data_IF_949149776299
#
_entry.id   IF_949149776299
#
_cell.length_a   1.000
_cell.length_b   1.000
_cell.length_c   1.000
_cell.angle_alpha   90.00
_cell.angle_beta   90.00
_cell.angle_gamma   90.00
#
_symmetry.space_group_name_H-M   'P 1'
#
loop_
_entity.id
_entity.type
_entity.pdbx_description
1 polymer ?
#
# COMPACT_ATOMS: atom_id res chain seq x y z
N UNK A 1 -42.39 -12.15 -27.81
CA UNK A 1 -41.29 -13.00 -27.44
C UNK A 1 -39.53 -12.46 -27.64
N UNK A 2 -39.62 -11.52 -28.25
CA UNK A 2 -38.50 -10.77 -28.83
C UNK A 2 -38.58 -9.36 -28.19
N UNK A 3 -39.30 -8.47 -27.89
CA UNK A 3 -39.46 -7.61 -26.94
C UNK A 3 -38.95 -7.93 -25.57
N UNK A 4 -39.30 -8.99 -24.76
CA UNK A 4 -38.92 -8.96 -23.74
C UNK A 4 -37.40 -9.54 -23.26
N UNK A 5 -36.86 -10.51 -24.40
CA UNK A 5 -35.23 -10.21 -24.39
C UNK A 5 -35.31 -9.17 -24.21
N UNK A 6 -35.17 -7.97 -25.03
CA UNK A 6 -34.39 -7.11 -25.80
C UNK A 6 -34.21 -5.54 -24.19
N UNK A 7 -35.31 -5.69 -23.61
CA UNK A 7 -35.76 -5.26 -22.22
C UNK A 7 -34.97 -5.81 -21.16
N UNK A 8 -35.01 -7.36 -20.70
CA UNK A 8 -34.25 -7.88 -20.15
C UNK A 8 -32.79 -7.53 -20.22
N UNK A 9 -32.09 -7.12 -21.42
CA UNK A 9 -30.47 -6.97 -21.84
C UNK A 9 -30.21 -5.62 -21.67
N UNK A 10 -31.66 -4.70 -21.71
CA UNK A 10 -31.37 -3.14 -21.42
C UNK A 10 -31.55 -3.06 -19.65
N UNK A 11 -31.76 -3.68 -19.01
CA UNK A 11 -32.30 -3.60 -17.17
C UNK A 11 -30.83 -4.29 -16.79
N UNK A 12 -30.26 -5.68 -17.12
CA UNK A 12 -28.75 -6.17 -17.14
C UNK A 12 -27.91 -5.12 -17.37
N UNK A 13 -28.11 -4.18 -18.73
CA UNK A 13 -26.90 -3.49 -18.67
C UNK A 13 -26.85 -1.98 -17.87
N UNK A 14 -28.15 -1.45 -17.49
CA UNK A 14 -28.30 -0.61 -16.61
C UNK A 14 -27.97 -1.35 -14.69
N UNK A 15 -28.30 -2.43 -14.72
CA UNK A 15 -27.61 -3.03 -13.33
C UNK A 15 -26.11 -3.04 -13.07
N UNK A 16 -25.66 -3.27 -13.84
CA UNK A 16 -24.25 -3.48 -14.42
C UNK A 16 -23.53 -1.91 -14.53
N UNK A 17 -23.93 -0.73 -15.49
CA UNK A 17 -23.97 0.22 -15.37
C UNK A 17 -23.84 0.79 -13.56
N UNK A 18 -24.97 0.63 -12.97
CA UNK A 18 -25.32 0.87 -11.50
C UNK A 18 -24.12 0.30 -10.35
N UNK A 19 -23.88 -1.06 -11.04
CA UNK A 19 -22.30 -1.46 -10.25
C UNK A 19 -20.99 -1.14 -10.19
N UNK A 20 -20.93 -0.80 -11.65
CA UNK A 20 -19.40 0.18 -12.24
C UNK A 20 -19.26 0.99 -11.51
N UNK A 21 -20.56 2.20 -11.74
CA UNK A 21 -20.12 3.42 -11.09
C UNK A 21 -20.96 3.74 -9.60
N UNK A 22 -20.11 5.08 -9.51
CA UNK A 22 -21.15 5.60 -7.95
C UNK A 22 -22.45 5.93 -8.35
N UNK A 23 -22.91 6.02 -7.14
CA UNK A 23 -24.66 6.10 -7.62
C UNK A 23 -25.23 7.60 -7.44
N UNK A 24 -24.15 8.66 -7.49
CA UNK A 24 -24.25 10.06 -8.16
C UNK A 24 -23.05 10.56 -7.09
N UNK A 25 -23.18 12.20 -7.23
CA UNK A 25 -21.30 12.88 -6.71
C UNK A 25 -21.90 12.79 -5.68
N UNK A 26 -22.66 12.74 -4.56
CA UNK A 26 -22.57 12.64 -3.23
C UNK A 26 -22.92 10.96 -2.50
N UNK A 27 -22.76 10.40 -3.09
CA UNK A 27 -22.21 9.00 -2.49
C UNK A 27 -21.60 8.51 -1.63
N UNK A 28 -21.94 8.32 -0.40
CA UNK A 28 -20.39 8.73 0.72
C UNK A 28 -20.08 7.49 0.82
N UNK A 29 -20.37 6.21 0.05
CA UNK A 29 -18.57 5.29 0.00
C UNK A 29 -17.81 5.69 -1.04
N UNK A 30 -17.95 6.77 -1.78
CA UNK A 30 -16.94 7.74 -2.67
C UNK A 30 -15.91 8.20 -1.17
N UNK A 31 -14.84 7.81 -1.47
CA UNK A 31 -13.98 8.47 -0.70
C UNK A 31 -13.20 9.67 -0.84
N UNK A 32 -13.45 10.63 -1.83
CA UNK A 32 -13.70 12.14 -2.22
C UNK A 32 -14.88 12.83 -1.67
N UNK A 33 -15.81 12.02 -1.57
CA UNK A 33 -16.71 12.44 -0.54
C UNK A 33 -16.79 12.59 1.31
N UNK A 34 -15.82 12.13 1.68
CA UNK A 34 -15.50 11.71 3.00
C UNK A 34 -14.76 13.21 4.01
N UNK A 35 -15.77 13.46 4.78
CA UNK A 35 -14.92 14.83 5.81
C UNK A 35 -13.68 15.15 5.84
N UNK A 36 -13.66 16.70 5.95
CA UNK A 36 -11.70 17.00 5.75
C UNK A 36 -11.10 16.34 6.97
N UNK A 37 -11.70 15.86 7.94
CA UNK A 37 -11.02 15.55 9.16
C UNK A 37 -10.92 14.14 8.86
N UNK A 38 -11.71 13.29 8.36
CA UNK A 38 -11.15 11.77 8.16
C UNK A 38 -10.18 11.92 7.04
N UNK A 39 -10.41 12.78 5.79
CA UNK A 39 -8.87 12.80 4.82
C UNK A 39 -7.71 13.44 5.06
N UNK A 40 -7.59 14.30 6.63
CA UNK A 40 -6.53 14.36 6.83
C UNK A 40 -5.97 14.22 8.02
N UNK A 41 -6.91 12.84 8.71
CA UNK A 41 -6.43 12.20 10.09
C UNK A 41 -5.71 11.03 8.87
N UNK A 42 -6.53 10.58 7.97
CA UNK A 42 -5.80 9.48 7.10
C UNK A 42 -4.41 9.76 6.25
N UNK A 43 -4.48 10.41 6.42
CA UNK A 43 -3.02 11.38 5.80
C UNK A 43 -2.24 11.33 6.42
N UNK A 44 -2.37 12.06 8.04
CA UNK A 44 -0.99 11.95 8.87
C UNK A 44 -1.08 10.37 8.95
N UNK A 45 -1.74 9.20 9.22
CA UNK A 45 -1.74 8.47 9.28
C UNK A 45 -0.22 7.40 8.04
N UNK A 46 -0.84 7.49 7.43
CA UNK A 46 -0.63 7.04 6.16
C UNK A 46 1.47 7.89 6.03
N UNK A 47 1.59 9.11 6.40
CA UNK A 47 2.57 10.37 6.25
C UNK A 47 3.81 9.43 7.46
N UNK A 48 2.70 9.23 8.70
CA UNK A 48 3.45 8.69 10.09
C UNK A 48 4.26 7.14 9.58
N UNK A 49 3.26 6.14 8.82
CA UNK A 49 3.96 4.80 8.41
C UNK A 49 5.42 5.20 7.16
N UNK A 50 4.69 5.69 6.60
CA UNK A 50 5.98 6.29 6.06
C UNK A 50 7.21 7.00 6.27
N UNK A 51 7.25 7.44 7.28
CA UNK A 51 8.51 8.28 7.82
C UNK A 51 9.01 7.23 8.88
N UNK A 52 8.56 6.46 9.78
CA UNK A 52 9.17 4.97 9.92
C UNK A 52 9.66 4.21 9.34
N UNK A 53 8.98 3.44 8.17
CA UNK A 53 9.50 3.27 6.94
C UNK A 53 10.71 3.60 6.64
N UNK A 54 11.19 5.17 5.96
CA UNK A 54 12.17 5.85 5.78
C UNK A 54 13.49 5.74 6.77
N UNK A 55 12.64 5.95 8.12
CA UNK A 55 13.35 6.03 9.44
C UNK A 55 14.80 4.37 9.00
N UNK A 56 13.93 3.43 9.25
CA UNK A 56 14.46 2.29 9.23
C UNK A 56 14.96 1.22 8.01
N UNK A 57 14.24 1.67 7.42
CA UNK A 57 14.20 1.10 5.89
C UNK A 57 15.22 1.91 4.98
N UNK A 58 15.08 3.09 4.77
CA UNK A 58 15.37 3.93 3.87
C UNK A 58 16.93 3.39 2.60
N UNK A 59 17.95 3.09 3.37
CA UNK A 59 18.87 2.25 2.91
C UNK A 59 18.60 1.16 2.40
N UNK A 60 17.80 0.41 2.71
CA UNK A 60 17.37 -0.97 2.40
C UNK A 60 16.25 -0.21 0.99
N UNK A 61 15.41 0.12 1.27
CA UNK A 61 14.19 0.16 0.39
C UNK A 61 14.78 1.47 -0.86
N UNK A 62 15.85 2.23 -0.60
CA UNK A 62 16.78 2.99 -1.70
C UNK A 62 17.65 1.65 -2.52
N UNK A 63 18.53 1.03 -1.96
CA UNK A 63 19.18 0.48 -2.53
C UNK A 63 18.55 -0.97 -3.04
N UNK A 64 17.41 -1.16 -2.70
CA UNK A 64 16.11 -2.34 -3.64
C UNK A 64 15.55 -1.46 -4.25
N UNK A 65 15.01 -0.39 -4.14
CA UNK A 65 14.67 0.74 -5.48
C UNK A 65 15.66 1.12 -6.71
N UNK A 66 16.91 1.42 -6.19
CA UNK A 66 18.27 1.72 -7.41
C UNK A 66 18.03 -0.27 -8.22
N UNK A 67 18.03 -1.08 -7.20
CA UNK A 67 18.18 -2.26 -8.01
C UNK A 67 17.32 -2.49 -9.16
N UNK A 68 16.00 -1.92 -8.74
CA UNK A 68 14.84 -2.29 -9.54
C UNK A 68 15.14 -1.26 -10.33
N UNK A 69 15.39 -0.15 -10.68
CA UNK A 69 15.27 0.76 -11.44
C UNK A 69 16.35 0.24 -12.69
N UNK A 70 17.60 -0.28 -11.84
CA UNK A 70 18.61 -0.82 -13.32
C UNK A 70 18.28 -2.28 -13.50
N UNK A 71 16.73 -2.45 -13.63
CA UNK A 71 16.44 -3.86 -14.53
C UNK A 71 16.96 -5.15 -13.28
N UNK A 72 17.37 -5.23 -11.90
CA UNK A 72 18.14 -6.27 -12.04
C UNK A 72 17.56 -6.69 -10.94
N UNK A 73 15.99 -6.49 -10.40
CA UNK A 73 14.93 -6.44 -9.91
C UNK A 73 13.56 -6.11 -9.61
N UNK A 74 12.64 -6.43 -10.75
CA UNK A 74 11.75 -6.38 -10.92
C UNK A 74 10.43 -6.43 -9.61
N UNK A 75 10.19 -5.65 -8.85
CA UNK A 75 9.18 -5.59 -7.26
C UNK A 75 8.00 -3.96 -7.25
N UNK A 76 7.37 -4.10 -9.23
CA UNK A 76 5.85 -3.68 -8.18
C UNK A 76 5.15 -3.87 -7.46
N UNK A 77 5.00 -3.54 -6.16
CA UNK A 77 3.95 -4.00 -5.26
C UNK A 77 2.56 -3.28 -5.68
N UNK A 78 2.34 -2.20 -6.49
CA UNK A 78 1.24 -1.73 -7.21
C UNK A 78 0.26 -2.89 -7.42
N UNK A 79 0.52 -4.00 -8.25
CA UNK A 79 -0.21 -5.11 -8.87
C UNK A 79 -1.09 -5.61 -7.13
N UNK A 80 -0.54 -5.30 -6.33
CA UNK A 80 -0.94 -6.00 -4.80
C UNK A 80 -2.04 -5.10 -4.47
N UNK A 81 -1.77 -3.60 -4.20
CA UNK A 81 -2.67 -2.74 -3.41
C UNK A 81 -3.63 -2.62 -4.71
N UNK A 82 -3.56 -3.34 -6.21
CA UNK A 82 -5.09 -2.77 -6.47
C UNK A 82 -5.67 -4.44 -6.75
N UNK A 83 -4.89 -5.53 -6.25
CA UNK A 83 -5.73 -6.20 -6.31
C UNK A 83 -6.30 -7.07 -4.72
N UNK A 84 -6.00 -6.67 -3.70
CA UNK A 84 -6.13 -6.73 -2.63
C UNK A 84 -6.95 -5.29 -1.85
N UNK A 85 -6.87 -4.17 -2.41
CA UNK A 85 -7.40 -2.98 -1.84
C UNK A 85 -6.26 -2.14 -0.99
N UNK A 86 -5.81 -0.54 -0.62
CA UNK A 86 -4.88 -0.38 -0.10
C UNK A 86 -4.58 -0.50 1.13
N UNK A 87 -5.99 -0.77 1.86
CA UNK A 87 -6.16 -0.94 3.71
C UNK A 87 -5.08 -2.25 3.49
N UNK A 88 -5.53 -2.79 3.07
CA UNK A 88 -4.32 -4.69 3.08
C UNK A 88 -3.02 -4.00 3.49
N UNK A 89 -2.41 -3.37 2.68
CA UNK A 89 -1.31 -3.05 2.18
C UNK A 89 -0.43 -2.36 3.81
N UNK A 90 -1.15 -1.27 3.93
CA UNK A 90 -0.88 -0.85 5.51
C UNK A 90 -0.76 -1.81 6.77
N UNK A 91 -2.30 -2.55 6.94
CA UNK A 91 -2.02 -4.05 7.80
C UNK A 91 -1.41 -4.77 7.48
N UNK A 92 -0.22 -5.05 5.95
CA UNK A 92 0.57 -6.30 6.14
C UNK A 92 1.89 -5.53 6.47
N UNK A 93 1.70 -4.03 7.01
CA UNK A 93 3.61 -3.41 7.15
C UNK A 93 4.19 -3.55 8.60
N UNK A 94 3.41 -4.37 9.58
CA UNK A 94 3.61 -4.56 10.71
C UNK A 94 4.90 -6.01 10.32
N UNK A 95 4.39 -6.83 9.33
CA UNK A 95 5.06 -7.87 9.30
C UNK A 95 6.64 -7.70 9.04
N UNK A 96 6.62 -6.48 8.42
CA UNK A 96 8.24 -5.94 8.41
C UNK A 96 9.04 -5.53 9.94
N UNK A 97 8.01 -5.75 10.77
CA UNK A 97 8.70 -5.39 12.35
C UNK A 97 8.84 -6.41 12.70
N UNK A 98 8.09 -7.81 12.19
CA UNK A 98 8.74 -9.12 12.74
C UNK A 98 10.09 -9.70 12.34
N UNK A 99 10.53 -9.24 11.02
CA UNK A 99 11.60 -10.04 10.47
C UNK A 99 12.74 -8.82 10.94
N UNK A 100 12.21 -6.98 11.83
CA UNK A 100 13.08 -6.33 11.94
C UNK A 100 13.18 -6.88 13.57
N UNK A 101 12.49 -7.64 14.36
CA UNK A 101 13.04 -8.22 15.68
C UNK A 101 14.49 -9.34 15.65
N UNK A 102 13.87 -10.10 14.27
CA UNK A 102 14.81 -11.19 13.95
C UNK A 102 16.24 -10.30 13.62
N UNK A 103 16.15 -8.88 13.28
CA UNK A 103 17.38 -8.15 12.51
C UNK A 103 18.16 -8.27 14.26
N UNK A 104 17.48 -7.33 15.28
CA UNK A 104 18.12 -6.89 16.58
C UNK A 104 18.50 -8.55 17.56
N UNK A 105 18.56 -9.72 16.75
CA UNK A 105 18.79 -11.20 17.74
C UNK A 105 19.31 -11.18 16.50
N UNK A 106 19.95 -10.76 16.05
CA UNK A 106 20.69 -11.90 14.77
C UNK A 106 22.18 -12.30 15.46
N UNK A 107 22.74 -13.34 15.19
CA UNK A 107 24.10 -13.75 15.51
C UNK A 107 24.81 -13.79 14.56
N UNK A 108 24.66 -13.95 13.57
CA UNK A 108 25.10 -14.21 12.32
C UNK A 108 24.90 -13.36 11.04
N UNK A 109 25.88 -12.76 9.90
CA UNK A 109 25.99 -11.99 9.03
C UNK A 109 24.52 -12.40 8.24
N UNK A 110 24.47 -14.01 7.61
CA UNK A 110 23.59 -14.51 6.91
C UNK A 110 22.25 -14.08 7.13
N UNK A 111 22.05 -14.36 9.05
CA UNK A 111 20.16 -14.31 9.58
C UNK A 111 20.49 -12.96 9.20
N UNK A 112 21.31 -11.91 9.35
CA UNK A 112 20.95 -10.19 9.13
C UNK A 112 20.49 -9.84 8.47
N UNK A 113 21.18 -10.18 7.66
CA UNK A 113 21.02 -10.38 5.93
C UNK A 113 19.50 -10.62 5.54
N UNK A 114 19.24 -11.76 5.74
CA UNK A 114 18.18 -12.45 5.53
C UNK A 114 16.67 -11.76 5.99
N UNK A 115 17.05 -11.37 7.40
CA UNK A 115 15.99 -10.30 8.16
C UNK A 115 16.00 -9.60 7.41
N UNK A 116 16.68 -8.27 7.28
CA UNK A 116 16.86 -7.12 6.73
C UNK A 116 16.22 -7.08 5.10
N UNK A 117 16.60 -7.83 4.17
CA UNK A 117 15.70 -8.20 3.03
C UNK A 117 14.13 -8.58 3.49
N UNK A 118 13.77 -9.77 3.99
CA UNK A 118 12.71 -9.84 4.50
C UNK A 118 11.51 -8.50 4.94
N UNK A 119 12.26 -8.09 5.71
CA UNK A 119 11.49 -7.02 6.64
C UNK A 119 11.53 -5.78 5.51
N UNK A 120 12.41 -5.12 4.58
CA UNK A 120 12.54 -4.37 3.63
C UNK A 120 11.44 -4.83 2.33
N UNK A 121 11.22 -5.46 2.11
CA UNK A 121 9.90 -6.53 1.18
C UNK A 121 8.09 -6.05 1.75
N UNK A 122 8.56 -6.09 2.84
CA UNK A 122 6.95 -5.82 3.50
C UNK A 122 6.89 -4.49 3.86
N UNK A 123 7.75 -3.89 4.13
CA UNK A 123 8.09 -2.35 4.26
C UNK A 123 7.63 -1.31 2.66
N UNK A 124 8.40 -1.86 1.78
CA UNK A 124 8.37 -1.26 0.63
C UNK A 124 6.81 -0.94 -0.05
N UNK A 125 5.62 -1.86 0.43
CA UNK A 125 4.81 -1.47 -0.13
C UNK A 125 3.90 -0.22 0.50
N UNK A 126 4.23 0.36 1.46
CA UNK A 126 3.47 0.64 2.12
C UNK A 126 3.76 2.12 1.84
N UNK A 127 5.15 2.51 1.71
CA UNK A 127 5.90 3.51 0.99
C UNK A 127 5.19 4.09 -0.37
N UNK A 128 4.99 2.63 -1.52
CA UNK A 128 4.74 3.34 -2.80
C UNK A 128 3.01 3.31 -2.58
N UNK A 129 2.21 2.95 -2.17
CA UNK A 129 0.79 3.10 -2.24
C UNK A 129 0.00 4.42 -1.40
N UNK A 130 1.12 4.95 -0.44
CA UNK A 130 0.91 6.12 0.01
C UNK A 130 0.59 7.09 -0.98
N UNK A 131 1.44 7.47 -1.82
CA UNK A 131 0.95 8.76 -2.90
C UNK A 131 -0.49 8.13 -3.39
N UNK A 132 -0.20 7.52 -3.48
CA UNK A 132 -1.79 6.67 -4.83
C UNK A 132 -2.99 6.46 -3.78
N UNK A 133 -3.31 6.46 -2.53
CA UNK A 133 -3.75 6.47 -1.06
C UNK A 133 -3.97 7.68 -1.01
N UNK A 134 -3.63 8.72 -1.27
CA UNK A 134 -3.81 10.18 -0.98
C UNK A 134 -4.09 10.78 -2.21
N UNK A 135 -3.95 10.37 -3.61
CA UNK A 135 -4.54 10.76 -4.71
C UNK A 135 -6.07 9.98 -4.88
N UNK A 136 -6.68 8.92 -4.20
CA UNK A 136 -7.99 8.51 -4.69
C UNK A 136 -8.96 9.16 -3.44
N UNK A 137 -8.55 9.90 -2.50
CA UNK A 137 -9.89 10.32 -1.78
C UNK A 137 -9.64 11.87 -1.91
N UNK A 138 -8.49 12.51 -2.20
CA UNK A 138 -8.14 13.90 -2.52
C UNK A 138 -8.44 14.31 -4.41
N UNK A 139 -9.71 15.52 -4.43
CA UNK A 139 -9.87 15.78 -5.79
C UNK A 139 -8.45 16.32 -6.39
N UNK A 140 -8.58 16.31 -7.52
CA UNK A 140 -7.31 16.92 -8.63
C UNK A 140 -7.03 18.45 -8.22
N UNK A 141 -7.53 19.22 -7.82
CA UNK A 141 -7.70 20.60 -7.39
C UNK A 141 -7.10 20.50 -5.85
N UNK A 142 -7.16 19.88 -4.75
CA UNK A 142 -6.80 20.03 -3.47
C UNK A 142 -5.66 18.64 -3.06
N UNK A 143 -5.27 18.06 -4.30
CA UNK A 143 -4.07 17.06 -4.00
C UNK A 143 -2.74 17.42 -4.12
N UNK A 144 -2.46 18.80 -4.51
CA UNK A 144 -0.89 19.53 -4.50
C UNK A 144 -0.12 19.77 -2.57
N UNK A 145 -0.93 19.70 -1.81
CA UNK A 145 -0.54 20.09 -0.17
C UNK A 145 -0.46 18.53 0.28
N UNK A 146 -1.61 17.77 -0.05
CA UNK A 146 -1.58 16.47 1.14
C UNK A 146 -0.42 15.39 -0.24
N UNK A 147 0.11 15.68 -0.94
CA UNK A 147 0.94 14.80 -1.84
C UNK A 147 2.53 15.62 -1.38
N UNK A 148 2.56 16.71 -1.27
CA UNK A 148 3.49 17.66 -1.44
C UNK A 148 4.18 17.34 0.31
N UNK A 149 3.12 17.22 1.45
CA UNK A 149 3.67 16.25 2.72
C UNK A 149 4.15 15.33 2.72
N UNK A 150 3.42 14.45 1.84
CA UNK A 150 3.89 13.25 2.12
C UNK A 150 5.23 12.93 0.76
N UNK A 151 5.57 13.95 -0.47
CA UNK A 151 6.66 13.62 -0.40
C UNK A 151 7.64 14.07 0.35
N UNK A 152 7.80 15.09 1.10
CA UNK A 152 8.72 15.47 2.11
C UNK A 152 9.12 14.62 2.94
N UNK A 153 8.03 13.67 3.32
CA UNK A 153 8.54 12.56 4.43
C UNK A 153 9.65 11.58 3.64
N UNK A 154 9.89 11.03 3.06
CA UNK A 154 11.07 10.37 2.70
C UNK A 154 12.20 11.27 2.92
N UNK A 155 12.64 12.60 2.49
CA UNK A 155 13.75 13.19 3.13
C UNK A 155 13.78 13.48 4.26
N UNK A 156 13.11 13.83 5.24
CA UNK A 156 13.22 13.72 6.50
C UNK A 156 13.66 12.66 7.15
N UNK A 157 13.02 11.65 6.55
CA UNK A 157 13.43 10.14 7.29
C UNK A 157 14.83 9.90 6.72
N UNK A 158 15.16 10.33 5.95
CA UNK A 158 16.87 10.16 5.57
C UNK A 158 17.85 10.72 5.81
N UNK A 159 17.21 11.53 6.42
CA UNK A 159 18.21 12.64 7.08
C UNK A 159 18.06 12.16 8.35
N UNK A 160 16.63 11.93 9.26
CA UNK A 160 16.39 11.46 10.54
C UNK A 160 17.36 10.19 10.81
N UNK A 161 16.85 9.30 9.72
CA UNK A 161 17.74 7.99 9.86
C UNK A 161 19.16 7.51 10.49
N UNK A 162 20.24 8.25 10.04
CA UNK A 162 21.90 8.15 10.28
C UNK A 162 22.06 9.27 11.49
N UNK A 163 21.16 9.94 11.79
CA UNK A 163 21.29 11.05 13.28
C UNK A 163 21.19 9.93 14.39
N UNK A 164 19.75 9.17 14.17
CA UNK A 164 19.14 8.68 15.16
C UNK A 164 19.75 7.87 15.24
N UNK A 165 20.11 7.08 14.15
CA UNK A 165 21.08 5.38 14.18
C UNK A 165 22.68 6.11 14.98
N UNK A 166 23.64 7.15 14.42
CA UNK A 166 24.61 7.68 14.93
C UNK A 166 24.29 7.13 16.58
N UNK A 167 24.02 7.88 17.28
CA UNK A 167 23.38 8.60 18.61
C UNK A 167 23.06 7.04 19.33
N UNK A 168 22.29 6.66 18.49
CA UNK A 168 22.03 4.89 19.75
C UNK A 168 23.15 4.01 19.44
N UNK A 169 24.04 3.82 17.67
CA UNK A 169 24.93 3.24 18.20
C UNK A 169 26.43 3.26 19.06
N UNK A 170 26.48 4.42 19.11
CA UNK A 170 27.29 5.43 19.88
C UNK A 170 27.20 5.22 21.81
N UNK A 171 25.78 5.02 22.27
CA UNK A 171 25.37 4.54 23.45
C UNK A 171 25.12 3.34 23.95
N UNK A 172 24.65 2.59 22.66
CA UNK A 172 23.36 0.76 23.16
C UNK A 172 23.94 0.25 22.19
N UNK A 173 25.18 0.65 21.12
CA UNK A 173 25.55 0.04 20.25
C UNK A 173 24.86 -0.97 18.89
N UNK A 174 24.57 -1.12 17.41
CA UNK A 174 24.31 -1.45 16.46
C UNK A 174 22.80 -2.35 16.47
N UNK A 175 22.87 -3.18 17.66
CA UNK A 175 21.60 -3.98 17.54
C UNK A 175 20.43 -2.98 18.15
N UNK A 176 20.67 -1.85 18.73
CA UNK A 176 19.97 -1.09 19.39
C UNK A 176 19.35 0.08 18.10
N UNK A 177 19.93 0.24 17.16
CA UNK A 177 19.30 0.62 15.72
C UNK A 177 17.76 -0.11 14.79
N UNK A 178 17.96 -1.63 15.44
CA UNK A 178 16.50 -2.38 14.79
C UNK A 178 15.68 -1.97 16.32
N UNK A 179 15.72 -2.02 17.67
CA UNK A 179 14.96 -1.71 18.33
C UNK A 179 14.34 -0.40 18.96
N UNK A 180 14.72 1.12 18.46
CA UNK A 180 14.62 2.22 18.61
C UNK A 180 13.56 1.99 17.51
N UNK A 181 13.35 1.53 16.05
CA UNK A 181 12.34 1.86 15.74
C UNK A 181 11.18 1.19 15.43
N UNK A 182 11.61 0.03 15.94
CA UNK A 182 10.50 -0.83 16.66
C UNK A 182 9.69 0.05 17.45
N UNK A 183 10.00 0.33 18.53
CA UNK A 183 9.17 1.14 19.67
C UNK A 183 8.71 2.28 19.23
N UNK A 184 9.17 2.29 17.97
CA UNK A 184 8.26 4.19 17.27
C UNK A 184 6.85 2.83 16.59
N UNK A 185 7.43 1.87 15.83
CA UNK A 185 6.66 1.39 15.06
C UNK A 185 5.18 0.59 15.83
N UNK A 186 5.43 0.13 17.27
CA UNK A 186 4.70 -0.05 17.82
C UNK A 186 3.41 1.12 18.33
N UNK A 187 3.83 1.75 18.45
CA UNK A 187 3.25 3.02 18.66
C UNK A 187 2.27 3.72 17.08
N UNK A 188 2.96 3.80 16.26
CA UNK A 188 2.59 4.79 14.75
C UNK A 188 1.74 3.47 13.96
N UNK A 189 1.64 2.19 14.06
CA UNK A 189 0.96 1.19 12.91
C UNK A 189 -0.44 0.93 13.56
N UNK A 190 -0.33 0.77 14.75
CA UNK A 190 -2.00 0.58 15.31
C UNK A 190 -3.14 1.54 14.72
N UNK A 191 -2.73 2.94 14.44
CA UNK A 191 -3.29 3.75 13.92
C UNK A 191 -3.98 3.02 12.32
N UNK A 192 -3.29 2.71 11.56
CA UNK A 192 -3.40 1.85 10.30
C UNK A 192 -4.96 1.34 10.44
N UNK A 193 -6.02 0.74 11.71
CA UNK A 193 -6.35 0.04 11.87
C UNK A 193 -7.74 0.57 11.48
N UNK A 194 -7.92 1.93 11.63
CA UNK A 194 -8.46 2.69 11.64
C UNK A 194 -8.92 3.12 10.10
N UNK A 195 -7.92 2.91 9.01
CA UNK A 195 -8.18 3.56 8.23
C UNK A 195 -9.66 2.65 6.73
N UNK A 196 -9.73 3.77 6.61
CA UNK A 196 -11.16 2.91 5.33
C UNK A 196 -10.12 2.25 3.90
N UNK A 197 -11.09 1.32 3.28
CA UNK A 197 -10.31 0.85 1.70
C UNK A 197 -10.68 2.73 1.15
N UNK A 198 -9.43 3.44 -0.33
CA UNK A 198 -9.71 4.31 -0.91
C UNK A 198 -10.08 3.71 -2.06
N UNK A 199 -10.01 2.47 -2.25
CA UNK A 199 -9.71 1.73 -3.93
C UNK A 199 -10.96 1.64 -4.34
N UNK A 200 -11.27 2.03 -5.50
CA UNK A 200 -12.75 2.21 -6.33
C UNK A 200 -13.09 1.11 -6.67
N UNK A 201 -12.21 -0.07 -7.20
CA UNK A 201 -12.68 -0.64 -8.27
C UNK A 201 -12.65 -2.00 -6.69
N UNK A 202 -12.32 -2.04 -5.43
CA UNK A 202 -12.55 -2.67 -4.42
C UNK A 202 -13.23 -2.80 -3.65
N UNK A 203 -13.87 -1.11 -3.77
CA UNK A 203 -15.28 -0.44 -3.04
C UNK A 203 -16.20 -1.16 -3.43
N UNK A 204 -16.60 -0.87 -4.81
CA UNK A 204 -17.17 -1.33 -6.10
C UNK A 204 -18.00 -2.96 -6.38
N UNK A 205 -16.55 -3.47 -6.32
CA UNK A 205 -16.39 -5.42 -5.94
C UNK A 205 -17.23 -5.56 -4.58
N UNK A 206 -17.15 -4.89 -3.46
CA UNK A 206 -17.50 -5.14 -2.09
C UNK A 206 -19.07 -4.94 -2.54
N UNK A 207 -19.40 -3.96 -2.71
CA UNK A 207 -20.53 -3.37 -2.89
C UNK A 207 -21.34 -4.82 -3.34
N UNK A 208 -21.05 -4.34 -4.95
CA UNK A 208 -21.81 -5.72 -5.47
C UNK A 208 -21.47 -7.49 -5.11
N UNK A 209 -20.58 -7.55 -4.24
CA UNK A 209 -20.67 -8.58 -3.39
C UNK A 209 -22.16 -8.79 -2.34
N UNK A 210 -21.94 -7.41 -1.48
CA UNK A 210 -22.91 -7.04 -0.97
C UNK A 210 -24.90 -7.34 -1.22
N UNK A 211 -25.23 -6.56 -2.78
CA UNK A 211 -26.22 -6.75 -3.46
C UNK A 211 -26.67 -8.21 -4.06
N UNK A 212 -25.42 -9.38 -3.48
CA UNK A 212 -26.28 -10.41 -4.09
C UNK A 212 -26.19 -10.84 -5.63
N UNK A 213 -25.80 -9.86 -6.18
CA UNK A 213 -25.14 -9.73 -7.54
C UNK A 213 -24.01 -10.76 -7.89
N UNK A 214 -24.58 -12.32 -7.57
CA UNK A 214 -23.21 -13.33 -7.55
C UNK A 214 -23.25 -13.18 -9.53
N UNK A 215 -22.24 -13.10 -9.86
CA UNK A 215 -21.91 -13.19 -11.87
C UNK A 215 -22.44 -11.81 -12.39
N UNK A 216 -21.90 -10.52 -12.32
CA UNK A 216 -21.96 -9.43 -13.48
C UNK A 216 -20.69 -8.61 -13.49
N UNK A 217 -19.71 -8.26 -12.52
CA UNK A 217 -18.84 -7.84 -12.46
C UNK A 217 -17.74 -8.70 -13.73
N UNK A 218 -18.12 -8.63 -14.96
CA UNK A 218 -16.79 -8.95 -15.65
C UNK A 218 -15.90 -7.76 -15.66
N UNK A 219 -15.80 -7.06 -14.89
CA UNK A 219 -14.48 -6.24 -14.99
C UNK A 219 -13.38 -6.64 -14.15
N UNK A 220 -12.43 -7.44 -15.03
CA UNK A 220 -11.31 -8.08 -15.43
C UNK A 220 -10.88 -8.62 -13.64
N UNK A 221 -11.84 -9.56 -13.38
CA UNK A 221 -11.00 -10.46 -12.33
C UNK A 221 -10.14 -11.33 -13.34
N UNK A 222 -8.81 -10.44 -12.76
CA UNK A 222 -7.24 -10.91 -12.65
C UNK A 222 -7.57 -12.21 -11.65
N UNK A 223 -8.10 -13.44 -12.02
CA UNK A 223 -8.39 -14.66 -10.90
C UNK A 223 -6.95 -14.59 -10.48
N UNK A 224 -6.95 -14.93 -8.76
CA UNK A 224 -5.85 -15.03 -8.03
C UNK A 224 -4.72 -15.52 -8.40
N UNK A 225 -5.24 -16.60 -9.51
CA UNK A 225 -4.43 -18.07 -10.17
C UNK A 225 -3.83 -16.88 -11.65
N UNK A 226 -4.63 -16.03 -12.24
CA UNK A 226 -3.60 -15.36 -13.21
C UNK A 226 -2.86 -14.54 -13.15
N UNK A 227 -3.53 -13.27 -11.87
CA UNK A 227 -2.27 -12.40 -11.10
C UNK A 227 -1.62 -12.83 -10.87
N UNK A 228 -1.45 -14.16 -10.14
CA UNK A 228 -0.60 -14.50 -9.83
C UNK A 228 0.50 -15.29 -10.59
N UNK A 229 0.31 -15.92 -11.47
CA UNK A 229 0.80 -16.03 -13.18
C UNK A 229 1.04 -14.98 -14.06
N UNK A 230 0.75 -13.95 -14.04
CA UNK A 230 1.45 -12.57 -14.41
C UNK A 230 2.27 -11.97 -13.78
N UNK A 231 2.11 -12.18 -12.41
CA UNK A 231 3.29 -11.76 -11.60
C UNK A 231 4.31 -13.18 -11.64
N UNK A 232 3.92 -14.02 -11.60
CA UNK A 232 5.35 -15.11 -12.09
C UNK A 232 5.96 -14.66 -13.51
N UNK A 233 5.29 -14.32 -14.31
CA UNK A 233 5.67 -14.26 -16.00
C UNK A 233 6.06 -12.69 -16.25
N UNK A 234 5.56 -11.85 -15.45
CA UNK A 234 5.71 -10.11 -15.55
C UNK A 234 7.20 -9.87 -14.95
N UNK A 235 7.11 -10.75 -13.86
CA UNK A 235 8.35 -10.19 -12.31
C UNK A 235 9.91 -11.07 -13.10
N UNK A 236 9.41 -12.39 -13.59
CA UNK A 236 10.84 -13.04 -13.65
C UNK A 236 10.83 -13.43 -15.35
N UNK A 237 10.29 -13.12 -16.04
CA UNK A 237 10.15 -13.29 -17.13
C UNK A 237 11.02 -12.29 -18.41
N UNK A 238 10.27 -11.00 -17.97
CA UNK A 238 10.87 -10.01 -18.38
C UNK A 238 12.20 -9.46 -18.22
N UNK A 239 12.85 -9.54 -17.36
CA UNK A 239 14.10 -9.25 -17.10
C UNK A 239 14.84 -9.95 -17.79
N UNK A 240 14.74 -11.05 -18.64
CA UNK A 240 16.02 -11.57 -19.58
C UNK A 240 15.50 -11.48 -21.04
N UNK A 241 15.08 -10.89 -21.06
CA UNK A 241 14.90 -10.15 -23.01
C UNK A 241 15.55 -8.61 -22.76
#
# INVERSE_FOLDING_TARGET
MEADHHDAHIEAEKADGILQDWHGGDDKENPRNWSTFRKTTSTVIVCLIGAIQCINYCVVVTTLGVLARAGLWTYDFLPLSETFGRKLVYLLTPLADIFTIGVGQSRNIASLIACRFVAGLFAAPGISVAAATITDYTPPSQRVIPLGIYYSVPSIGSAMGPLIGSFVVEHRGWRWTAWTPLMMAAVLHPPALFLKESYKPIILQRRARMLGAAAGLNADSRSLSQGAKEFITSTIVRPLH
#
